data_IF_691101228886
#
_entry.id   IF_691101228886
#
_cell.length_a   1.000
_cell.length_b   1.000
_cell.length_c   1.000
_cell.angle_alpha   90.00
_cell.angle_beta   90.00
_cell.angle_gamma   90.00
#
_symmetry.space_group_name_H-M   'P 1'
#
loop_
_entity.id
_entity.type
_entity.pdbx_description
1 polymer ?
#
# COMPACT_ATOMS: atom_id res chain seq x y z
N UNK A 1 11.14 -17.06 7.59
CA UNK A 1 9.60 -16.63 7.15
C UNK A 1 9.59 -15.72 6.02
N UNK A 2 8.04 -15.67 5.07
CA UNK A 2 8.78 -14.66 4.22
C UNK A 2 8.07 -13.60 4.25
N UNK A 3 8.27 -12.64 3.87
CA UNK A 3 7.76 -10.80 3.64
C UNK A 3 7.25 -10.08 2.52
N UNK A 4 6.22 -9.60 2.62
CA UNK A 4 5.53 -8.86 1.38
C UNK A 4 5.68 -7.34 1.79
N UNK A 5 6.39 -6.57 0.66
CA UNK A 5 6.25 -5.22 0.73
C UNK A 5 5.69 -4.36 -0.49
N UNK A 6 4.57 -4.05 0.06
CA UNK A 6 3.86 -3.04 -1.30
C UNK A 6 3.73 -1.74 -1.13
N UNK A 7 4.56 -0.89 -1.84
CA UNK A 7 4.03 0.69 -2.36
C UNK A 7 3.22 0.99 -1.84
N UNK A 8 2.97 2.54 -1.25
CA UNK A 8 2.11 3.09 -1.11
C UNK A 8 0.89 3.75 -1.85
N UNK A 9 1.80 3.98 -2.65
CA UNK A 9 1.59 4.48 -4.67
C UNK A 9 0.46 3.39 -5.10
N UNK A 10 0.82 1.83 -4.76
CA UNK A 10 0.10 0.71 -5.40
C UNK A 10 -1.69 0.76 -5.82
N UNK A 11 -2.32 0.53 -6.61
CA UNK A 11 -3.62 0.31 -6.52
C UNK A 11 -4.11 -0.57 -5.35
N UNK A 12 -3.54 -1.63 -5.31
CA UNK A 12 -4.21 -2.51 -4.63
C UNK A 12 -3.20 -2.34 -2.93
N UNK A 13 -2.96 -0.99 -2.66
CA UNK A 13 -2.82 -0.82 -1.46
C UNK A 13 -3.77 -1.15 -0.46
N UNK A 14 -5.22 -0.58 -0.60
CA UNK A 14 -5.90 -0.66 0.51
C UNK A 14 -6.53 -2.18 0.96
N UNK A 15 -6.56 -3.05 -0.25
CA UNK A 15 -6.52 -4.17 -0.35
C UNK A 15 -5.47 -5.19 0.83
N UNK A 16 -4.39 -4.79 0.01
CA UNK A 16 -3.05 -5.21 1.02
C UNK A 16 -2.98 -5.47 2.27
N UNK A 17 -3.02 -3.48 2.68
CA UNK A 17 -3.49 -3.42 4.56
C UNK A 17 -4.39 -4.28 5.08
N UNK A 18 -5.86 -4.80 4.26
CA UNK A 18 -6.96 -5.31 4.70
C UNK A 18 -6.37 -6.88 4.61
N UNK A 19 -6.09 -7.36 3.90
CA UNK A 19 -5.31 -9.14 3.61
C UNK A 19 -4.89 -9.72 5.00
N UNK A 20 -4.63 -9.53 6.18
CA UNK A 20 -3.87 -9.75 7.73
C UNK A 20 -4.91 -9.04 8.44
N UNK A 21 -6.25 -8.50 8.08
CA UNK A 21 -7.34 -8.00 9.37
C UNK A 21 -8.26 -9.38 9.45
N UNK A 22 -8.50 -10.40 8.91
CA UNK A 22 -8.86 -11.78 9.27
C UNK A 22 -8.10 -12.65 9.85
N UNK A 23 -7.97 -13.32 11.17
CA UNK A 23 -6.89 -14.47 11.81
C UNK A 23 -7.44 -15.32 10.81
N UNK A 24 -6.12 -16.05 10.70
CA UNK A 24 -6.09 -17.23 9.98
C UNK A 24 -6.18 -17.68 8.01
N UNK A 25 -6.06 -15.85 7.86
CA UNK A 25 -6.16 -16.01 6.26
C UNK A 25 -4.56 -16.36 5.81
N UNK A 26 -3.86 -15.27 6.65
CA UNK A 26 -2.74 -15.04 6.09
C UNK A 26 -1.62 -15.63 7.05
N UNK A 27 -1.44 -17.05 6.99
CA UNK A 27 -0.62 -17.74 8.60
C UNK A 27 0.59 -17.31 8.41
N UNK A 28 1.85 -17.20 8.99
CA UNK A 28 3.30 -17.23 8.84
C UNK A 28 4.25 -16.26 7.83
N UNK A 29 3.86 -15.30 7.53
CA UNK A 29 4.05 -14.05 6.66
C UNK A 29 3.48 -12.59 7.46
N UNK A 30 4.64 -11.87 7.14
CA UNK A 30 4.74 -10.29 7.51
C UNK A 30 4.33 -9.66 6.36
N UNK A 31 3.82 -8.42 6.74
CA UNK A 31 3.41 -7.69 5.31
C UNK A 31 4.32 -5.80 5.77
N UNK A 32 4.58 -5.60 4.92
CA UNK A 32 4.97 -4.01 5.20
C UNK A 32 4.86 -3.03 4.12
N UNK A 33 4.14 -1.93 4.53
CA UNK A 33 4.35 -0.81 2.99
C UNK A 33 5.11 -0.12 3.25
N UNK A 34 5.72 0.05 1.63
CA UNK A 34 7.15 1.38 1.35
C UNK A 34 6.03 2.63 1.47
N UNK A 35 6.36 3.24 2.83
CA UNK A 35 5.89 4.70 2.63
C UNK A 35 6.90 5.80 1.14
N UNK A 36 6.46 6.59 1.01
CA UNK A 36 7.46 7.94 0.35
C UNK A 36 7.39 8.75 0.90
N UNK A 37 7.98 9.68 0.66
CA UNK A 37 8.27 11.61 0.99
C UNK A 37 6.96 11.96 0.65
N UNK A 38 6.28 11.98 -0.54
CA UNK A 38 4.93 12.41 -0.80
C UNK A 38 4.34 11.88 -0.48
N UNK A 39 3.88 10.41 -0.15
CA UNK A 39 2.75 10.60 0.66
C UNK A 39 2.57 10.90 2.10
N UNK A 40 3.93 11.05 2.81
CA UNK A 40 4.07 11.42 4.65
C UNK A 40 3.63 12.99 4.21
N UNK A 41 4.29 13.64 3.14
CA UNK A 41 3.90 14.96 2.78
C UNK A 41 2.16 15.19 2.84
N UNK A 42 1.80 14.33 1.91
CA UNK A 42 0.10 14.72 1.93
C UNK A 42 -0.73 14.42 2.91
N UNK A 43 -0.37 13.55 3.62
CA UNK A 43 -1.18 13.14 5.13
C UNK A 43 -0.66 14.07 5.87
N UNK A 44 0.29 14.72 6.02
CA UNK A 44 0.57 16.09 6.88
C UNK A 44 -0.15 17.23 6.91
N UNK A 45 -0.55 17.23 5.55
CA UNK A 45 -1.79 18.65 4.70
C UNK A 45 -3.14 18.05 4.63
N UNK A 46 -3.35 17.17 5.25
CA UNK A 46 -4.44 16.57 4.96
C UNK A 46 -5.18 16.43 3.53
N UNK A 47 -4.05 16.64 2.41
CA UNK A 47 -4.25 16.01 1.07
C UNK A 47 -4.72 14.80 0.54
N UNK A 48 -5.67 14.94 -0.55
CA UNK A 48 -5.56 13.74 -1.02
C UNK A 48 -3.92 13.04 -2.17
N UNK A 49 -4.04 11.88 -1.85
CA UNK A 49 -3.00 10.84 -2.55
C UNK A 49 -3.74 10.15 -3.79
N UNK A 50 -2.61 10.01 -4.76
CA UNK A 50 -3.30 9.69 -6.03
C UNK A 50 -1.99 8.32 -6.23
N UNK A 51 -3.37 6.96 -6.56
CA UNK A 51 -2.42 6.08 -6.35
C UNK A 51 -2.00 5.68 -8.10
N UNK A 52 -1.01 4.57 -8.60
CA UNK A 52 -0.36 4.78 -9.85
C UNK A 52 -0.45 3.39 -10.38
N UNK A 53 -0.89 3.01 -11.33
CA UNK A 53 -0.82 1.68 -11.89
C UNK A 53 1.08 1.25 -12.13
N UNK A 54 1.77 -0.36 -11.62
CA UNK A 54 2.96 -0.04 -11.60
C UNK A 54 3.46 -0.57 -13.44
N UNK A 55 2.34 -0.84 -13.94
CA UNK A 55 2.74 -1.39 -15.67
C UNK A 55 2.90 -0.53 -16.40
N UNK A 56 2.27 0.63 -16.85
CA UNK A 56 2.09 1.88 -17.23
C UNK A 56 2.22 3.43 -16.43
N UNK A 57 2.48 3.51 -15.16
CA UNK A 57 2.38 4.31 -14.76
C UNK A 57 1.26 5.70 -14.83
N UNK A 58 -0.44 4.90 -15.27
CA UNK A 58 -1.62 5.80 -15.35
C UNK A 58 -1.86 5.83 -14.08
N UNK A 59 -2.09 7.06 -13.47
CA UNK A 59 -3.11 7.09 -12.29
C UNK A 59 -4.10 6.60 -12.04
N UNK A 60 -4.27 6.09 -11.18
CA UNK A 60 -5.43 5.33 -10.76
C UNK A 60 -6.62 6.30 -10.17
N UNK A 61 -7.97 6.36 -10.19
CA UNK A 61 -8.40 7.15 -9.88
C UNK A 61 -9.51 7.18 -9.03
#
# INVERSE_FOLDING_TARGET
AAMAVLPVWHPDILEFVKCKSEEGQITNFNISVGITDEFMKAVKKDDDFTLRHPENGEMYK
#
